data_IF_282604754746
#
_entry.id   IF_282604754746
#
_cell.length_a   1.000
_cell.length_b   1.000
_cell.length_c   1.000
_cell.angle_alpha   90.00
_cell.angle_beta   90.00
_cell.angle_gamma   90.00
#
_symmetry.space_group_name_H-M   'P 1'
#
loop_
_entity.id
_entity.type
_entity.pdbx_description
1 polymer ?
#
# COMPACT_ATOMS: atom_id res chain seq x y z
N UNK A 1 0.53 -9.26 -43.28
CA UNK A 1 0.08 -7.48 -43.17
C UNK A 1 -1.15 -7.42 -41.70
N UNK A 2 -1.91 -8.76 -42.42
CA UNK A 2 -3.29 -9.07 -41.38
C UNK A 2 -3.04 -8.93 -40.02
N UNK A 3 -2.22 -9.80 -39.84
CA UNK A 3 -1.78 -10.79 -38.70
C UNK A 3 -1.14 -9.88 -37.50
N UNK A 4 0.03 -9.22 -37.96
CA UNK A 4 0.32 -8.03 -37.12
C UNK A 4 -0.75 -6.33 -36.77
N UNK A 5 -1.93 -6.55 -37.27
CA UNK A 5 -2.75 -5.58 -36.81
C UNK A 5 -3.55 -6.53 -35.73
N UNK A 6 -3.79 -7.40 -36.31
CA UNK A 6 -4.54 -7.89 -34.37
C UNK A 6 -3.80 -8.06 -33.41
N UNK A 7 -2.41 -8.59 -33.60
CA UNK A 7 -1.63 -8.70 -32.56
C UNK A 7 -1.82 -7.11 -31.47
N UNK A 8 -0.97 -6.23 -32.30
CA UNK A 8 -0.91 -4.98 -32.03
C UNK A 8 -2.02 -4.63 -31.03
N UNK A 9 -3.52 -4.41 -31.64
CA UNK A 9 -5.04 -4.53 -31.20
C UNK A 9 -5.17 -5.19 -29.68
N UNK A 10 -4.59 -6.33 -29.18
CA UNK A 10 -4.26 -6.82 -28.02
C UNK A 10 -3.66 -6.28 -26.82
N UNK A 11 -2.32 -5.75 -27.58
CA UNK A 11 -2.06 -4.83 -26.41
C UNK A 11 -2.43 -3.54 -26.30
N UNK A 12 -2.25 -2.83 -27.50
CA UNK A 12 -2.82 -1.30 -27.63
C UNK A 12 -4.32 -0.80 -28.07
N UNK A 13 -4.35 0.13 -27.05
CA UNK A 13 -5.94 0.97 -27.66
C UNK A 13 -5.54 2.28 -28.21
N UNK A 14 -6.07 1.81 -29.60
CA UNK A 14 -6.34 2.83 -30.55
C UNK A 14 -6.59 4.35 -29.98
N UNK A 15 -7.92 4.38 -30.07
CA UNK A 15 -8.25 5.42 -29.69
C UNK A 15 -7.87 6.26 -28.47
N UNK A 16 -7.25 5.39 -27.26
CA UNK A 16 -6.47 6.16 -25.99
C UNK A 16 -5.23 5.89 -26.32
N UNK A 17 -4.47 6.11 -27.44
CA UNK A 17 -3.25 5.89 -28.17
C UNK A 17 -2.14 5.51 -26.55
N UNK A 18 -2.78 4.57 -26.27
CA UNK A 18 -1.79 3.71 -24.93
C UNK A 18 -2.02 2.21 -24.63
N UNK A 19 -1.54 1.89 -23.80
CA UNK A 19 -1.67 0.30 -23.61
C UNK A 19 -2.99 -0.09 -22.91
N UNK A 20 -3.85 -1.59 -23.28
CA UNK A 20 -4.98 -1.45 -22.81
C UNK A 20 -4.82 -1.76 -21.33
N UNK A 21 -5.93 -2.10 -20.25
CA UNK A 21 -5.63 -1.59 -18.82
C UNK A 21 -5.19 -3.26 -18.37
N UNK A 22 -5.31 -4.74 -19.20
CA UNK A 22 -4.52 -5.46 -18.61
C UNK A 22 -2.94 -5.07 -18.40
N UNK A 23 -2.55 -4.84 -19.28
CA UNK A 23 -0.94 -4.83 -19.59
C UNK A 23 0.06 -3.50 -18.71
N UNK A 24 -1.27 -2.40 -18.68
CA UNK A 24 -0.81 -1.31 -17.60
C UNK A 24 -0.72 -1.68 -15.87
N UNK A 25 -1.58 -2.59 -15.52
CA UNK A 25 -1.97 -3.36 -14.52
C UNK A 25 -0.44 -4.29 -14.51
N UNK A 26 -0.75 -5.17 -15.21
CA UNK A 26 0.76 -6.26 -15.00
C UNK A 26 2.01 -5.24 -15.00
N UNK A 27 2.02 -4.49 -15.78
CA UNK A 27 3.64 -3.87 -16.71
C UNK A 27 3.54 -2.74 -14.93
N UNK A 28 2.80 -2.43 -13.80
CA UNK A 28 2.53 -1.65 -13.18
C UNK A 28 3.07 -2.82 -11.90
N UNK A 29 2.50 -3.59 -11.63
CA UNK A 29 2.50 -4.69 -10.99
C UNK A 29 4.22 -5.29 -11.13
N UNK A 30 4.94 -5.67 -12.10
CA UNK A 30 6.06 -5.72 -11.61
C UNK A 30 7.38 -4.59 -11.99
N UNK A 31 6.77 -3.54 -11.93
CA UNK A 31 7.18 -2.44 -11.61
C UNK A 31 7.33 -2.40 -10.09
N UNK A 32 6.02 -2.34 -9.67
CA UNK A 32 5.93 -2.16 -8.41
C UNK A 32 6.65 -3.11 -7.32
N UNK A 33 7.22 -4.53 -7.86
CA UNK A 33 7.82 -5.88 -7.24
C UNK A 33 9.23 -5.21 -7.30
N UNK A 34 9.69 -4.67 -8.55
CA UNK A 34 11.12 -4.42 -8.75
C UNK A 34 11.50 -3.46 -7.67
N UNK A 35 10.61 -2.09 -7.61
CA UNK A 35 11.11 -1.34 -6.91
C UNK A 35 10.86 -1.14 -5.46
N UNK A 36 9.80 -2.07 -4.74
CA UNK A 36 9.98 -1.95 -3.62
C UNK A 36 10.64 -3.18 -3.10
N UNK A 37 11.49 -3.86 -3.84
CA UNK A 37 12.64 -4.83 -3.59
C UNK A 37 13.75 -4.09 -3.45
N UNK A 38 13.75 -2.82 -4.85
CA UNK A 38 15.18 -2.25 -4.52
C UNK A 38 15.17 -1.50 -3.61
N UNK A 39 14.49 -0.58 -2.80
CA UNK A 39 13.99 0.44 -1.72
C UNK A 39 14.44 -0.86 -0.66
N UNK A 40 13.89 -1.99 -0.47
CA UNK A 40 14.27 -2.69 0.41
C UNK A 40 15.72 -3.14 0.45
N UNK A 41 15.90 -3.48 -0.29
CA UNK A 41 17.70 -3.90 -0.60
C UNK A 41 18.33 -2.80 -0.18
N UNK A 42 18.41 -1.72 -0.73
CA UNK A 42 18.75 -0.71 -0.55
C UNK A 42 18.77 -0.06 0.90
N UNK A 43 17.55 -0.29 1.58
CA UNK A 43 17.30 0.18 3.23
C UNK A 43 18.39 -0.69 4.28
N UNK A 44 18.34 -2.02 3.83
CA UNK A 44 18.99 -2.86 4.46
C UNK A 44 20.69 -2.98 4.18
N UNK A 45 20.86 -2.90 3.23
CA UNK A 45 22.38 -2.44 2.86
C UNK A 45 22.77 -1.19 3.87
N UNK A 46 21.92 -0.14 3.73
CA UNK A 46 22.21 0.80 4.81
C UNK A 46 22.14 0.96 6.00
N UNK A 47 21.25 -0.54 6.80
CA UNK A 47 20.89 -0.73 7.61
C UNK A 47 22.55 -1.53 8.40
N UNK A 48 22.93 -2.63 7.38
CA UNK A 48 24.06 -3.33 7.47
C UNK A 48 25.50 -2.52 7.36
N UNK A 49 25.03 -1.26 6.58
CA UNK A 49 26.86 -0.20 6.44
C UNK A 49 26.61 0.06 8.30
N UNK A 50 25.53 0.74 8.71
CA UNK A 50 25.48 1.23 9.97
C UNK A 50 25.94 0.46 11.10
N UNK A 51 25.63 -0.79 10.92
CA UNK A 51 25.88 -1.91 12.22
C UNK A 51 26.95 -2.29 12.17
N UNK A 52 27.51 -2.55 10.82
CA UNK A 52 29.21 -2.68 11.43
C UNK A 52 29.89 -1.74 11.17
N UNK A 53 30.04 -0.24 10.98
CA UNK A 53 30.86 1.03 11.14
C UNK A 53 30.33 1.11 13.18
N UNK A 54 28.90 0.80 13.69
CA UNK A 54 28.69 0.94 15.22
C UNK A 54 29.51 -0.58 15.83
N UNK A 55 30.02 -1.40 15.16
CA UNK A 55 31.10 -2.14 15.87
C UNK A 55 30.03 -3.88 15.87
N UNK A 56 29.36 -4.34 14.48
CA UNK A 56 29.03 -5.36 14.24
C UNK A 56 30.10 -5.72 13.03
N UNK A 57 30.74 -7.42 13.04
CA UNK A 57 32.20 -7.49 12.49
C UNK A 57 30.94 -8.36 11.11
N UNK A 58 31.72 -7.40 10.17
CA UNK A 58 31.39 -7.54 8.74
C UNK A 58 31.55 -9.37 8.03
N UNK A 59 32.41 -9.83 8.56
CA UNK A 59 32.44 -11.88 8.38
C UNK A 59 31.60 -12.37 9.01
N UNK A 60 31.17 -12.03 10.21
CA UNK A 60 30.32 -12.37 11.26
C UNK A 60 28.61 -12.37 10.85
N UNK A 61 28.26 -10.95 9.96
CA UNK A 61 27.26 -10.62 9.03
C UNK A 61 27.26 -12.14 7.80
N UNK A 62 28.27 -12.07 7.17
CA UNK A 62 28.14 -12.77 5.80
C UNK A 62 28.57 -14.78 6.43
N UNK A 63 28.63 -14.57 7.27
CA UNK A 63 28.89 -16.15 8.14
C UNK A 63 27.51 -16.33 8.50
N UNK A 64 26.56 -15.36 8.77
CA UNK A 64 25.41 -15.60 9.27
C UNK A 64 25.23 -15.93 11.17
N UNK A 65 26.44 -15.73 11.68
CA UNK A 65 26.62 -15.92 12.96
C UNK A 65 26.00 -15.02 13.62
N UNK A 66 25.79 -13.63 13.19
CA UNK A 66 25.53 -12.60 13.90
C UNK A 66 24.69 -12.20 13.22
N UNK A 67 23.90 -12.08 13.53
CA UNK A 67 22.35 -10.93 12.85
C UNK A 67 22.51 -9.60 12.76
N UNK A 68 22.04 -9.00 11.80
CA UNK A 68 21.80 -7.39 11.49
C UNK A 68 21.11 -6.96 12.55
N UNK A 69 21.57 -6.27 13.97
CA UNK A 69 21.08 -5.88 15.24
C UNK A 69 20.15 -5.07 14.73
N UNK A 70 20.27 -3.93 13.30
CA UNK A 70 19.28 -2.96 13.10
C UNK A 70 17.74 -3.42 12.51
N UNK A 71 17.97 -4.96 12.44
CA UNK A 71 16.66 -5.53 11.41
C UNK A 71 15.85 -5.89 12.21
N UNK A 72 16.54 -6.52 13.62
CA UNK A 72 15.20 -6.10 14.63
C UNK A 72 14.79 -5.00 15.27
N UNK A 73 15.38 -3.98 15.43
CA UNK A 73 15.23 -3.06 15.75
C UNK A 73 14.01 -2.27 15.77
N UNK A 74 13.01 -2.07 15.79
CA UNK A 74 11.12 -0.92 15.91
C UNK A 74 11.54 -0.34 14.76
N UNK A 75 12.10 0.01 14.33
CA UNK A 75 12.59 1.52 13.81
C UNK A 75 12.75 0.92 12.49
N UNK A 76 13.29 0.17 11.98
CA UNK A 76 13.08 -0.82 10.88
C UNK A 76 11.58 -1.04 10.47
N UNK A 77 11.30 -2.00 11.68
CA UNK A 77 10.25 -2.77 11.04
C UNK A 77 8.84 -1.69 10.75
N UNK A 78 8.94 -0.71 12.05
CA UNK A 78 8.09 0.17 12.04
C UNK A 78 7.91 1.26 10.81
N UNK A 79 9.31 2.11 10.73
CA UNK A 79 9.79 2.66 9.80
C UNK A 79 10.59 2.52 8.35
N UNK A 80 10.96 1.86 8.39
CA UNK A 80 12.04 1.47 7.29
C UNK A 80 11.38 0.80 6.19
N UNK A 81 10.53 -0.65 6.72
CA UNK A 81 9.98 -1.11 5.72
C UNK A 81 8.76 -0.69 4.96
N UNK A 82 7.80 0.04 6.02
CA UNK A 82 7.05 0.80 5.45
C UNK A 82 6.92 2.05 4.44
N UNK A 83 8.14 2.66 4.70
CA UNK A 83 8.94 3.16 4.06
C UNK A 83 9.26 2.78 2.37
N UNK A 84 10.11 2.13 2.30
CA UNK A 84 10.51 1.04 1.14
C UNK A 84 9.15 1.31 0.59
N UNK A 85 8.31 0.39 1.06
CA UNK A 85 7.02 0.30 0.00
C UNK A 85 6.37 1.24 -0.01
N UNK A 86 6.43 2.44 0.48
CA UNK A 86 5.74 3.79 0.38
C UNK A 86 6.81 4.30 -1.15
N UNK A 87 8.00 4.45 -1.15
CA UNK A 87 8.68 4.77 -1.55
C UNK A 87 8.56 3.84 -3.39
N UNK A 88 8.67 3.09 -3.22
CA UNK A 88 8.20 1.67 -4.41
C UNK A 88 6.60 1.93 -4.75
N UNK A 89 6.08 2.00 -3.90
CA UNK A 89 4.62 2.34 -4.66
C UNK A 89 4.68 3.68 -4.95
N UNK A 90 5.17 4.45 -4.60
CA UNK A 90 5.23 5.99 -5.48
C UNK A 90 5.45 6.46 -6.52
N UNK A 91 6.82 5.70 -6.48
CA UNK A 91 7.52 5.92 -7.62
C UNK A 91 7.14 5.36 -9.11
N UNK A 92 6.60 3.63 -8.66
CA UNK A 92 5.80 2.79 -9.42
C UNK A 92 4.58 3.26 -10.27
N UNK A 93 3.76 3.97 -9.32
CA UNK A 93 2.78 4.76 -9.87
C UNK A 93 3.19 6.10 -10.52
N UNK A 94 3.92 6.52 -10.09
CA UNK A 94 4.53 7.90 -11.13
C UNK A 94 4.94 7.30 -12.42
N UNK A 95 5.92 6.37 -12.54
CA UNK A 95 6.57 6.08 -13.60
C UNK A 95 5.22 5.09 -14.85
N UNK A 96 4.53 4.39 -14.12
CA UNK A 96 3.63 3.67 -14.59
C UNK A 96 2.76 5.11 -15.38
N UNK A 97 2.00 5.54 -14.78
CA UNK A 97 1.01 6.95 -14.73
C UNK A 97 1.67 7.55 -16.45
N UNK A 98 2.94 7.79 -15.98
CA UNK A 98 3.70 8.78 -17.47
C UNK A 98 3.66 7.60 -18.27
N UNK A 99 4.12 6.78 -18.21
CA UNK A 99 5.21 6.07 -19.42
C UNK A 99 3.75 5.10 -20.07
N UNK A 100 2.89 4.56 -19.05
CA UNK A 100 1.61 3.09 -19.67
C UNK A 100 0.56 4.12 -19.46
N UNK A 101 -0.03 4.89 -18.95
CA UNK A 101 -1.24 5.22 -18.93
C UNK A 101 -1.32 6.96 -19.28
N UNK A 102 -0.48 7.37 -19.57
CA UNK A 102 -0.07 9.29 -19.79
C UNK A 102 -1.19 9.88 -19.62
N UNK A 103 -0.90 9.98 -18.13
CA UNK A 103 -2.08 10.45 -17.13
C UNK A 103 -0.56 11.27 -16.07
N UNK A 104 -1.34 12.70 -15.67
CA UNK A 104 -0.71 13.68 -14.24
C UNK A 104 -0.70 12.55 -13.19
N UNK A 105 -0.09 12.73 -12.43
CA UNK A 105 0.20 12.18 -11.05
C UNK A 105 -1.05 12.43 -9.83
N UNK A 106 -1.47 13.55 -10.45
CA UNK A 106 -2.28 13.99 -9.62
C UNK A 106 -3.79 13.62 -9.96
N UNK A 107 -3.74 12.65 -10.90
CA UNK A 107 -4.78 11.91 -11.49
C UNK A 107 -5.57 10.87 -10.54
N UNK A 108 -4.32 10.22 -9.74
CA UNK A 108 -4.55 9.45 -8.98
C UNK A 108 -4.69 9.21 -7.62
N UNK A 109 -5.34 10.84 -7.32
CA UNK A 109 -6.41 11.11 -5.96
C UNK A 109 -5.51 12.38 -5.66
N UNK A 110 -4.35 12.76 -5.62
CA UNK A 110 -2.88 13.52 -5.38
C UNK A 110 -3.50 14.73 -5.90
N UNK A 111 -4.67 15.40 -5.56
CA UNK A 111 -4.87 16.81 -6.46
C UNK A 111 -4.22 17.75 -5.34
N UNK A 112 -4.37 17.88 -4.45
CA UNK A 112 -4.30 18.71 -3.09
C UNK A 112 -4.87 20.11 -3.11
N UNK A 113 -6.04 20.10 -3.99
CA UNK A 113 -7.18 21.28 -4.09
C UNK A 113 -7.39 21.34 -2.54
N UNK A 114 -7.93 22.41 -2.39
CA UNK A 114 -8.61 23.32 -1.52
C UNK A 114 -10.15 22.08 -0.66
N UNK A 115 -10.02 21.37 -1.69
CA UNK A 115 -11.57 20.03 -1.28
C UNK A 115 -11.05 18.83 -1.01
N UNK A 116 -9.86 18.79 -2.13
CA UNK A 116 -9.41 17.21 -1.42
C UNK A 116 -8.62 17.52 0.04
N UNK A 117 -8.29 18.34 0.20
CA UNK A 117 -7.63 19.01 2.02
C UNK A 117 -9.12 18.61 2.63
N UNK A 118 -10.38 19.29 2.40
CA UNK A 118 -11.33 19.05 3.16
C UNK A 118 -12.05 17.56 3.72
N UNK A 119 -11.93 17.16 1.90
CA UNK A 119 -12.62 15.32 1.93
C UNK A 119 -11.34 14.74 2.63
N UNK A 120 -10.02 14.90 3.21
CA UNK A 120 -9.05 14.44 3.73
C UNK A 120 -9.71 14.78 5.43
N UNK A 121 -9.34 15.72 5.38
CA UNK A 121 -9.83 16.14 7.23
C UNK A 121 -10.88 15.65 7.47
N UNK A 122 -12.24 15.47 6.99
CA UNK A 122 -13.77 14.46 7.44
C UNK A 122 -13.51 13.34 7.40
N UNK A 123 -12.56 12.03 6.07
CA UNK A 123 -11.64 11.32 6.52
C UNK A 123 -10.94 11.11 7.70
N UNK A 124 -10.20 11.39 8.13
CA UNK A 124 -9.42 11.49 9.62
C UNK A 124 -10.08 11.98 10.87
N UNK A 125 -11.66 12.62 10.10
CA UNK A 125 -12.21 13.05 11.75
C UNK A 125 -13.40 11.56 11.70
N UNK A 126 -14.01 11.19 10.37
CA UNK A 126 -14.43 10.01 10.37
C UNK A 126 -13.76 8.95 10.77
N UNK A 127 -12.47 8.59 10.67
CA UNK A 127 -11.83 7.43 11.23
C UNK A 127 -11.54 7.72 12.40
N UNK A 128 -11.05 8.63 12.98
CA UNK A 128 -11.11 8.28 14.69
C UNK A 128 -12.59 8.00 15.05
N UNK A 129 -13.73 8.85 14.74
CA UNK A 129 -15.04 8.31 15.40
C UNK A 129 -15.14 6.68 15.23
N UNK A 130 -14.74 6.03 14.06
CA UNK A 130 -15.16 4.76 13.71
C UNK A 130 -14.23 3.81 14.75
N UNK A 131 -13.07 4.54 14.81
CA UNK A 131 -12.03 3.71 15.97
C UNK A 131 -12.64 3.88 16.69
N UNK A 132 -12.99 4.55 17.97
CA UNK A 132 -13.31 5.32 19.18
C UNK A 132 -14.57 4.40 19.42
N UNK A 133 -15.56 4.29 18.40
CA UNK A 133 -16.88 3.13 18.34
C UNK A 133 -16.30 1.61 18.82
N UNK A 134 -15.62 1.30 17.58
CA UNK A 134 -14.74 0.10 17.53
C UNK A 134 -14.15 -0.01 19.21
N UNK A 135 -13.33 0.74 19.75
CA UNK A 135 -13.01 0.30 21.19
C UNK A 135 -13.90 0.79 22.30
N UNK A 136 -14.92 1.43 22.17
CA UNK A 136 -15.88 1.35 22.92
C UNK A 136 -16.88 0.49 23.00
N UNK A 137 -16.90 -0.46 21.83
CA UNK A 137 -17.63 -2.05 21.85
C UNK A 137 -17.07 -2.62 22.51
N UNK A 138 -15.87 -2.38 21.59
CA UNK A 138 -14.74 -3.98 22.60
C UNK A 138 -14.84 -3.98 23.96
N UNK A 139 -14.67 -2.54 24.83
CA UNK A 139 -14.67 -2.59 25.92
C UNK A 139 -15.76 -2.62 26.67
N UNK A 140 -17.14 -2.21 26.53
CA UNK A 140 -18.67 -2.78 26.50
C UNK A 140 -18.65 -4.42 26.17
N UNK A 141 -18.42 -4.69 25.27
CA UNK A 141 -18.67 -6.63 25.44
C UNK A 141 -17.53 -7.11 26.32
N UNK A 142 -16.80 -6.49 27.11
CA UNK A 142 -15.44 -6.90 27.64
C UNK A 142 -14.22 -7.90 26.74
N UNK A 143 -14.50 -7.62 25.92
CA UNK A 143 -13.31 -8.47 24.45
C UNK A 143 -12.19 -7.37 24.80
N UNK A 144 -12.26 -6.25 25.44
CA UNK A 144 -11.26 -5.04 25.71
C UNK A 144 -10.56 -4.87 27.00
N UNK A 145 -10.07 -4.80 27.34
CA UNK A 145 -9.53 -4.66 29.19
C UNK A 145 -8.38 -3.34 28.94
N UNK A 146 -9.21 -2.26 29.58
CA UNK A 146 -7.48 -1.37 29.50
C UNK A 146 -6.61 -1.73 30.93
N UNK A 147 -5.94 -1.90 30.87
CA UNK A 147 -4.27 -2.66 31.67
C UNK A 147 -3.62 -1.62 32.28
N UNK A 148 -3.80 -0.45 31.19
CA UNK A 148 -2.71 0.55 31.69
C UNK A 148 -3.15 1.84 30.73
N UNK A 149 -2.38 2.84 30.99
CA UNK A 149 -2.64 4.32 30.53
C UNK A 149 -1.02 4.82 30.04
N UNK A 150 -0.60 5.23 28.81
CA UNK A 150 0.57 6.03 27.76
C UNK A 150 1.65 4.45 28.70
N UNK A 151 1.64 3.16 28.20
CA UNK A 151 2.46 2.22 28.32
C UNK A 151 2.68 1.60 27.09
N UNK A 152 3.44 1.03 26.83
CA UNK A 152 3.97 0.32 25.51
C UNK A 152 4.39 -0.81 26.22
N UNK A 153 3.58 -2.42 25.92
CA UNK A 153 3.52 -3.07 27.03
C UNK A 153 4.84 -3.94 25.63
N UNK A 154 5.55 -4.19 26.67
CA UNK A 154 6.71 -5.56 26.17
C UNK A 154 8.25 -4.64 25.53
N UNK A 155 7.96 -3.51 26.15
CA UNK A 155 9.45 -2.43 25.05
C UNK A 155 9.87 -1.13 26.03
N UNK A 156 11.39 -1.29 26.45
CA UNK A 156 11.55 -0.32 27.09
C UNK A 156 11.31 1.24 26.11
N UNK A 157 10.67 1.31 25.23
CA UNK A 157 10.36 2.49 24.58
C UNK A 157 9.35 3.36 25.18
N UNK A 158 9.89 4.73 25.38
CA UNK A 158 8.79 5.46 25.95
C UNK A 158 7.35 5.57 24.81
N UNK A 159 6.67 5.95 25.62
CA UNK A 159 5.01 6.16 24.86
C UNK A 159 5.28 6.74 23.41
N UNK A 160 5.69 8.06 23.63
CA UNK A 160 5.84 9.22 22.97
C UNK A 160 6.08 8.48 21.80
N UNK A 161 7.59 8.11 21.64
CA UNK A 161 8.36 7.72 20.84
C UNK A 161 7.70 6.29 19.97
N UNK A 162 7.30 5.41 20.62
CA UNK A 162 6.14 4.08 19.80
C UNK A 162 5.12 5.20 19.33
N UNK A 163 4.43 5.98 20.11
CA UNK A 163 3.26 6.60 19.31
C UNK A 163 3.84 7.09 18.07
N UNK A 164 4.89 7.77 17.58
CA UNK A 164 5.21 8.66 16.96
C UNK A 164 5.89 7.74 15.65
N UNK A 165 6.18 6.45 15.74
CA UNK A 165 6.75 5.18 15.30
C UNK A 165 5.30 4.79 14.57
N UNK A 166 4.37 4.48 15.23
CA UNK A 166 3.51 4.00 14.83
C UNK A 166 2.33 5.19 13.76
N UNK A 167 2.23 6.25 14.21
CA UNK A 167 1.82 7.34 13.39
C UNK A 167 2.93 7.30 11.72
N UNK A 168 3.78 7.30 11.62
CA UNK A 168 4.86 7.47 11.08
C UNK A 168 4.18 5.86 10.11
N UNK A 169 4.27 5.07 10.52
CA UNK A 169 4.14 3.92 10.00
C UNK A 169 2.96 3.80 9.35
N UNK A 170 1.59 4.43 10.28
CA UNK A 170 0.13 4.12 9.39
C UNK A 170 -0.06 5.14 8.51
N UNK A 171 0.50 6.60 8.79
CA UNK A 171 1.08 7.74 7.32
C UNK A 171 1.49 7.03 6.03
N UNK A 172 2.47 6.07 6.23
CA UNK A 172 2.68 5.92 4.75
C UNK A 172 1.78 4.24 4.46
N UNK A 173 1.81 3.77 5.20
CA UNK A 173 0.64 2.58 5.06
C UNK A 173 -0.60 2.74 4.07
N UNK A 174 -1.13 3.73 5.04
CA UNK A 174 -2.56 4.33 4.13
C UNK A 174 -2.19 5.26 3.37
N UNK A 175 -1.26 6.28 2.77
CA UNK A 175 -1.36 6.97 1.80
C UNK A 175 -0.64 5.60 0.70
N UNK A 176 -0.11 4.83 0.78
CA UNK A 176 0.54 3.81 -0.45
C UNK A 176 -0.51 2.54 -0.62
N UNK A 177 -1.05 2.74 0.46
CA UNK A 177 -2.37 1.58 -0.31
C UNK A 177 -3.57 2.37 -0.62
N UNK A 178 -3.87 3.19 -0.13
CA UNK A 178 -5.11 4.70 -1.46
C UNK A 178 -4.36 4.70 -2.49
N UNK A 179 -3.30 5.04 -2.68
CA UNK A 179 -2.42 5.50 -4.29
C UNK A 179 -2.58 4.02 -5.14
N UNK A 180 -1.90 2.81 -4.42
CA UNK A 180 -2.20 1.53 -5.05
C UNK A 180 -3.55 1.31 -5.67
N UNK A 181 -4.52 1.00 -4.34
CA UNK A 181 -5.90 0.67 -4.84
C UNK A 181 -6.61 1.57 -5.25
N UNK A 182 -7.18 2.47 -4.83
CA UNK A 182 -7.86 3.54 -5.34
C UNK A 182 -7.11 4.44 -6.64
N UNK A 183 -6.04 4.79 -6.84
CA UNK A 183 -5.44 5.66 -7.19
C UNK A 183 -5.01 4.93 -8.52
N UNK A 184 -4.29 3.92 -8.66
CA UNK A 184 -3.94 3.22 -9.71
C UNK A 184 -5.09 2.24 -10.44
N UNK A 185 -5.37 1.45 -9.33
CA UNK A 185 -5.94 -0.12 -9.40
C UNK A 185 -7.16 -0.20 -10.04
N UNK A 186 -8.20 1.01 -9.08
CA UNK A 186 -9.50 1.04 -9.15
C UNK A 186 -9.60 1.52 -11.06
N UNK A 187 -8.85 2.70 -11.02
CA UNK A 187 -9.16 3.73 -12.28
C UNK A 187 -9.14 2.21 -13.36
N UNK A 188 -7.60 1.39 -13.60
CA UNK A 188 -7.20 0.96 -14.59
C UNK A 188 -8.47 0.14 -14.73
N UNK A 189 -9.25 -0.59 -14.23
CA UNK A 189 -10.10 -1.90 -13.51
C UNK A 189 -11.41 -1.17 -14.36
N UNK A 190 -11.55 -0.11 -13.56
CA UNK A 190 -13.10 0.53 -14.25
C UNK A 190 -12.89 1.09 -15.84
N UNK A 191 -11.49 1.38 -16.22
CA UNK A 191 -11.71 1.22 -17.56
C UNK A 191 -11.29 -0.12 -18.31
N UNK A 192 -11.16 -1.10 -17.63
CA UNK A 192 -10.17 -1.85 -18.40
C UNK A 192 -11.88 -2.70 -18.83
N UNK A 193 -12.42 -2.75 -17.60
CA UNK A 193 -13.95 -3.21 -17.83
C UNK A 193 -15.17 -2.31 -18.42
N UNK A 194 -14.57 -1.05 -18.91
CA UNK A 194 -15.81 -0.78 -20.23
C UNK A 194 -16.04 -0.70 -21.16
N UNK A 195 -16.64 -2.25 -21.38
CA UNK A 195 -17.29 -2.50 -22.06
C UNK A 195 -18.32 -2.33 -22.33
N UNK A 196 -18.81 -2.28 -23.87
CA UNK A 196 -20.47 -1.96 -24.39
C UNK A 196 -21.86 -2.85 -24.03
N UNK A 197 -21.28 -3.87 -23.48
CA UNK A 197 -22.40 -5.39 -22.92
C UNK A 197 -22.29 -4.47 -21.23
N UNK A 198 -21.52 -4.05 -20.62
CA UNK A 198 -21.61 -3.69 -19.15
C UNK A 198 -21.79 -1.85 -18.61
N UNK A 199 -22.17 -1.38 -20.08
CA UNK A 199 -22.09 0.05 -19.35
C UNK A 199 -20.82 0.79 -18.64
N UNK A 200 -20.87 1.97 -18.53
CA UNK A 200 -20.00 2.37 -17.48
C UNK A 200 -20.46 2.32 -15.61
N UNK A 201 -21.68 2.18 -15.33
CA UNK A 201 -22.21 1.51 -14.00
C UNK A 201 -21.23 0.62 -13.62
N UNK A 202 -21.86 -0.65 -14.71
CA UNK A 202 -21.26 -1.96 -14.66
C UNK A 202 -19.75 -2.29 -14.29
N UNK A 203 -19.03 -1.14 -15.16
CA UNK A 203 -17.76 -1.21 -15.29
C UNK A 203 -17.02 -0.62 -13.98
N UNK A 204 -17.77 -0.02 -13.53
CA UNK A 204 -17.49 1.22 -11.89
C UNK A 204 -17.79 -0.21 -11.32
N UNK A 205 -19.20 -0.96 -11.01
CA UNK A 205 -19.23 -1.83 -9.62
C UNK A 205 -18.38 -3.01 -9.71
N UNK A 206 -17.92 -3.25 -10.91
CA UNK A 206 -17.21 -4.24 -11.30
C UNK A 206 -15.44 -3.97 -10.60
N UNK A 207 -15.47 -2.54 -10.96
CA UNK A 207 -13.49 -2.52 -10.93
C UNK A 207 -13.34 -2.27 -9.67
N UNK A 208 -15.11 -1.32 -8.54
CA UNK A 208 -14.90 -1.28 -7.34
C UNK A 208 -14.15 -2.94 -6.17
N UNK A 209 -15.69 -3.82 -7.08
CA UNK A 209 -15.47 -5.45 -6.52
C UNK A 209 -14.13 -6.06 -6.70
N UNK A 210 -13.37 -5.68 -8.19
CA UNK A 210 -12.44 -6.09 -8.30
C UNK A 210 -11.06 -5.47 -7.65
N UNK A 211 -11.25 -4.62 -7.42
CA UNK A 211 -10.14 -4.10 -6.54
C UNK A 211 -10.17 -3.82 -4.96
N UNK A 212 -11.55 -4.10 -4.29
CA UNK A 212 -11.47 -4.42 -3.13
C UNK A 212 -11.32 -6.04 -2.67
N UNK A 213 -11.30 -6.73 -3.42
CA UNK A 213 -10.96 -8.25 -3.75
C UNK A 213 -9.63 -8.09 -3.34
N UNK A 214 -8.71 -7.71 -4.44
CA UNK A 214 -7.53 -7.50 -4.51
C UNK A 214 -6.62 -7.04 -3.24
N UNK A 215 -7.36 -5.85 -2.80
CA UNK A 215 -7.24 -5.52 -1.41
C UNK A 215 -6.84 -6.39 -0.20
N UNK A 216 -7.99 -6.98 0.07
CA UNK A 216 -7.90 -7.78 0.83
C UNK A 216 -7.21 -9.18 0.57
N UNK A 217 -6.82 -9.58 -0.56
CA UNK A 217 -6.01 -10.85 -0.91
C UNK A 217 -4.75 -10.25 -0.40
N UNK A 218 -3.84 -9.06 -0.51
CA UNK A 218 -2.66 -8.69 -0.25
C UNK A 218 -2.64 -9.06 0.55
N UNK A 219 -3.55 -8.69 1.79
CA UNK A 219 -3.60 -8.76 3.26
C UNK A 219 -3.46 -10.43 3.96
N UNK A 220 -3.65 -11.80 2.49
CA UNK A 220 -3.51 -12.79 3.52
C UNK A 220 -1.70 -13.16 3.90
N UNK A 221 -0.50 -12.49 3.77
CA UNK A 221 0.37 -12.51 3.77
C UNK A 221 0.83 -11.90 5.22
N UNK A 222 -0.24 -10.86 5.94
CA UNK A 222 -0.35 -10.78 7.15
C UNK A 222 -0.23 -11.70 8.00
N UNK A 223 0.40 -11.35 9.71
CA UNK A 223 0.07 -11.95 11.38
C UNK A 223 -0.74 -12.17 11.08
N UNK A 224 -1.39 -13.44 11.13
CA UNK A 224 -2.50 -14.04 11.75
C UNK A 224 -3.90 -13.80 10.76
N UNK A 225 -3.43 -13.70 9.74
CA UNK A 225 -4.37 -13.64 8.76
C UNK A 225 -5.68 -14.68 8.81
N UNK A 226 -6.72 -14.50 8.95
CA UNK A 226 -7.56 -15.38 8.60
C UNK A 226 -8.64 -15.08 7.21
N UNK A 227 -9.25 -15.97 6.74
CA UNK A 227 -10.61 -15.60 5.32
C UNK A 227 -11.28 -14.62 5.67
N UNK A 228 -12.02 -14.64 7.52
CA UNK A 228 -12.73 -13.70 7.93
C UNK A 228 -11.88 -12.44 7.89
N UNK A 229 -10.71 -12.15 8.03
CA UNK A 229 -9.93 -10.78 8.48
C UNK A 229 -9.89 -10.27 6.60
N UNK A 230 -9.86 -10.96 6.04
CA UNK A 230 -9.39 -10.74 4.38
C UNK A 230 -11.04 -10.62 3.98
N UNK A 231 -12.16 -11.37 4.15
CA UNK A 231 -13.45 -11.26 3.60
C UNK A 231 -13.51 -9.18 4.39
N UNK A 232 -13.36 -8.91 5.59
CA UNK A 232 -13.55 -7.81 6.24
C UNK A 232 -12.86 -6.45 5.49
N UNK A 233 -11.23 -6.90 5.33
CA UNK A 233 -10.60 -6.12 4.89
C UNK A 233 -11.09 -5.86 3.84
N UNK A 234 -11.65 -6.64 2.52
CA UNK A 234 -12.29 -6.63 1.10
C UNK A 234 -13.93 -5.51 1.24
N UNK A 235 -14.23 -6.01 2.37
CA UNK A 235 -15.62 -5.08 2.41
C UNK A 235 -15.10 -3.60 2.77
N UNK A 236 -13.98 -3.61 3.47
CA UNK A 236 -13.45 -2.03 4.34
C UNK A 236 -13.21 -1.37 2.75
N UNK A 237 -12.67 -2.30 1.90
CA UNK A 237 -12.12 -1.72 0.49
C UNK A 237 -13.10 -0.91 -0.30
N UNK A 238 -14.42 -1.14 0.20
CA UNK A 238 -15.36 -0.56 -1.17
C UNK A 238 -15.80 0.34 -0.49
N UNK A 239 -15.18 1.21 0.50
CA UNK A 239 -15.58 2.21 1.49
C UNK A 239 -14.13 3.35 0.77
#
# INVERSE_FOLDING_TARGET
MRISNKIKRVFWNHDQKRLRAVWRLSLHTLLLLLLTSLFTVGLLFVAAVFDITTGTSLPDVLAGTEPIRLMDSPWVNLVMAPLATFLGVLLATFLAGRWFDRRRFSNFGLSFSKGWWLDFAFGLGLGAVLMGLVFLMAWLTGSLQVTGFFEVDGQEVNFILGFVQALVFFVFVGVYEELLSRGYHLINLAEGFNLPVLGERGALLLAYAGSSLMFGLLHLGNPNATWVSVLNISLAGIM
#
